data_IF_807016692570
#
_entry.id   IF_807016692570
#
_cell.length_a   1.000
_cell.length_b   1.000
_cell.length_c   1.000
_cell.angle_alpha   90.00
_cell.angle_beta   90.00
_cell.angle_gamma   90.00
#
_symmetry.space_group_name_H-M   'P 1'
#
loop_
_entity.id
_entity.type
_entity.pdbx_description
1 polymer ?
#
# COMPACT_ATOMS: atom_id res chain seq x y z
N UNK A 1 2.29 -25.35 -16.53
CA UNK A 1 3.46 -25.44 -16.21
C UNK A 1 3.78 -24.12 -15.51
N UNK A 2 4.15 -23.68 -14.11
CA UNK A 2 4.50 -22.24 -13.97
C UNK A 2 5.93 -22.74 -13.54
N UNK A 3 6.73 -21.70 -13.59
CA UNK A 3 7.93 -21.46 -13.10
C UNK A 3 9.29 -21.61 -13.97
N UNK A 4 8.74 -22.00 -15.83
CA UNK A 4 9.52 -22.18 -16.11
C UNK A 4 9.85 -21.18 -17.91
N UNK A 5 9.61 -19.67 -17.21
CA UNK A 5 9.22 -18.77 -17.85
C UNK A 5 10.71 -18.69 -18.91
N UNK A 6 10.80 -18.11 -20.14
CA UNK A 6 11.65 -18.43 -20.95
C UNK A 6 11.68 -17.48 -22.23
N UNK A 7 12.98 -17.06 -22.72
CA UNK A 7 12.67 -16.50 -24.25
C UNK A 7 13.82 -17.13 -25.16
N UNK A 8 13.97 -18.44 -24.52
CA UNK A 8 14.87 -19.41 -25.67
C UNK A 8 14.60 -19.77 -27.25
N UNK A 9 15.65 -20.47 -27.57
CA UNK A 9 15.08 -20.89 -29.01
C UNK A 9 14.09 -21.71 -28.75
N UNK A 10 12.94 -22.02 -29.58
CA UNK A 10 12.15 -23.17 -29.58
C UNK A 10 12.19 -25.03 -29.64
N UNK A 11 13.49 -25.10 -30.52
CA UNK A 11 14.21 -26.41 -30.41
C UNK A 11 14.94 -26.36 -28.74
N UNK A 12 15.25 -25.75 -28.17
CA UNK A 12 15.66 -25.86 -26.70
C UNK A 12 14.16 -25.87 -25.33
N UNK A 13 13.30 -25.08 -25.76
CA UNK A 13 12.20 -25.10 -24.94
C UNK A 13 11.52 -26.28 -24.92
N UNK A 14 11.76 -27.15 -26.09
CA UNK A 14 10.86 -28.24 -26.41
C UNK A 14 11.79 -29.44 -25.54
N UNK A 15 13.49 -29.16 -25.67
CA UNK A 15 14.16 -30.02 -24.77
C UNK A 15 14.08 -30.07 -23.15
N UNK A 16 13.65 -28.49 -22.76
CA UNK A 16 13.15 -28.55 -20.76
C UNK A 16 12.18 -29.00 -20.96
N UNK A 17 10.95 -29.11 -21.65
CA UNK A 17 10.05 -29.53 -21.54
C UNK A 17 9.86 -30.91 -21.51
N UNK A 18 10.17 -31.45 -22.11
CA UNK A 18 10.34 -32.95 -22.64
C UNK A 18 11.34 -33.58 -21.26
N UNK A 19 12.45 -32.85 -20.95
CA UNK A 19 13.11 -33.28 -19.96
C UNK A 19 12.52 -33.70 -18.45
N UNK A 20 11.19 -32.86 -18.06
CA UNK A 20 10.52 -32.40 -17.12
C UNK A 20 9.59 -33.84 -16.81
N UNK A 21 9.51 -34.33 -15.53
CA UNK A 21 9.16 -35.67 -14.78
C UNK A 21 7.83 -35.82 -15.51
N UNK A 22 6.90 -36.52 -16.28
CA UNK A 22 5.31 -37.02 -17.17
C UNK A 22 5.28 -35.65 -18.46
N UNK A 23 6.22 -35.15 -18.37
CA UNK A 23 5.66 -34.42 -19.47
C UNK A 23 7.11 -35.17 -20.67
N UNK A 24 7.37 -36.11 -20.51
CA UNK A 24 8.47 -36.64 -22.18
C UNK A 24 8.08 -36.80 -22.79
N UNK A 25 6.50 -36.72 -23.05
CA UNK A 25 5.47 -36.61 -24.78
C UNK A 25 4.93 -35.79 -25.06
N UNK A 26 5.08 -34.68 -23.79
CA UNK A 26 3.91 -33.41 -23.70
C UNK A 26 4.24 -32.49 -25.20
N UNK A 27 3.00 -31.76 -25.66
CA UNK A 27 3.02 -31.07 -26.88
C UNK A 27 3.42 -29.31 -26.52
N UNK A 28 3.94 -28.55 -27.03
CA UNK A 28 4.15 -27.80 -26.59
C UNK A 28 3.15 -26.75 -27.90
N UNK A 29 2.22 -26.11 -26.91
CA UNK A 29 0.77 -25.62 -27.95
C UNK A 29 1.09 -23.74 -28.04
N UNK A 30 2.00 -23.34 -27.26
CA UNK A 30 2.46 -22.22 -27.63
C UNK A 30 3.99 -22.00 -26.73
N UNK A 31 5.16 -21.09 -27.35
CA UNK A 31 6.29 -20.94 -26.96
C UNK A 31 6.72 -20.10 -25.80
N UNK A 32 7.42 -20.55 -25.34
CA UNK A 32 7.84 -19.53 -24.59
C UNK A 32 8.49 -17.96 -25.27
N UNK A 33 8.30 -16.70 -24.45
CA UNK A 33 8.85 -15.69 -25.01
C UNK A 33 9.21 -14.26 -23.87
N UNK A 34 9.89 -13.45 -24.35
CA UNK A 34 9.94 -11.97 -23.51
C UNK A 34 9.54 -11.04 -24.06
N UNK A 35 8.81 -10.02 -23.05
CA UNK A 35 8.64 -8.74 -24.33
C UNK A 35 8.70 -7.67 -23.64
N UNK A 36 9.64 -6.73 -24.51
CA UNK A 36 10.17 -5.34 -24.43
C UNK A 36 9.11 -4.71 -25.01
N UNK A 37 9.14 -3.55 -23.55
CA UNK A 37 8.42 -2.44 -23.88
C UNK A 37 8.14 -1.40 -23.28
N UNK A 38 8.18 -0.12 -23.90
CA UNK A 38 8.74 1.29 -23.32
C UNK A 38 7.53 1.59 -21.88
N UNK A 39 8.49 2.19 -20.65
CA UNK A 39 7.42 2.76 -19.65
C UNK A 39 8.13 4.00 -19.34
N UNK A 40 7.42 4.83 -18.96
CA UNK A 40 7.61 5.89 -18.10
C UNK A 40 8.32 5.83 -16.83
N UNK A 41 9.27 6.43 -16.90
CA UNK A 41 9.73 6.49 -15.42
C UNK A 41 8.64 6.79 -13.97
N UNK A 42 8.68 6.10 -12.79
CA UNK A 42 7.72 5.98 -11.99
C UNK A 42 8.01 7.29 -11.16
N UNK A 43 8.62 7.82 -10.85
CA UNK A 43 9.26 9.06 -10.30
C UNK A 43 8.92 10.36 -10.79
N UNK A 44 8.26 10.42 -12.19
CA UNK A 44 7.58 11.23 -13.09
C UNK A 44 5.59 11.49 -12.71
N UNK A 45 5.85 10.34 -12.09
CA UNK A 45 3.83 10.62 -12.01
C UNK A 45 3.92 10.44 -10.01
N UNK A 46 3.19 10.80 -9.78
CA UNK A 46 2.85 11.00 -8.44
C UNK A 46 1.99 9.89 -7.70
N UNK A 47 1.69 9.87 -6.29
CA UNK A 47 1.06 9.15 -5.55
C UNK A 47 -0.29 8.73 -6.19
N UNK A 48 -0.76 9.97 -6.50
CA UNK A 48 -1.91 9.40 -6.72
C UNK A 48 -2.53 9.61 -8.45
N UNK A 49 -1.02 8.83 -9.30
CA UNK A 49 -0.89 8.58 -10.60
C UNK A 49 -1.17 9.64 -11.47
N UNK A 50 -0.98 10.66 -10.79
CA UNK A 50 -1.12 12.20 -11.83
C UNK A 50 0.03 11.89 -12.36
N UNK A 51 0.13 12.73 -13.77
CA UNK A 51 1.98 12.76 -13.92
C UNK A 51 1.99 13.90 -13.52
N UNK A 52 3.44 14.44 -13.00
CA UNK A 52 3.98 15.67 -12.50
C UNK A 52 4.12 16.98 -13.96
N UNK A 53 4.14 16.86 -14.78
CA UNK A 53 5.08 17.28 -16.17
C UNK A 53 2.85 17.90 -17.01
N UNK A 54 2.02 16.70 -16.70
CA UNK A 54 0.98 17.48 -17.12
C UNK A 54 -0.46 16.79 -16.14
N UNK A 55 -1.05 18.11 -16.10
CA UNK A 55 -1.72 18.04 -14.89
C UNK A 55 -2.96 17.29 -15.73
N UNK A 56 -3.62 16.63 -14.88
CA UNK A 56 -4.66 15.73 -15.18
C UNK A 56 -4.68 14.44 -16.37
N UNK A 57 -3.34 14.44 -16.55
CA UNK A 57 -3.08 13.25 -17.22
C UNK A 57 -2.34 12.06 -16.28
N UNK A 58 -2.98 10.84 -16.00
CA UNK A 58 -2.88 9.65 -15.51
C UNK A 58 -2.30 8.70 -15.85
N UNK A 59 -1.52 8.05 -15.49
CA UNK A 59 -0.96 6.51 -16.03
C UNK A 59 -1.14 5.28 -14.78
N UNK A 60 -1.36 4.66 -15.24
CA UNK A 60 -1.55 2.88 -14.40
C UNK A 60 -1.20 1.75 -15.07
N UNK A 61 -0.27 0.65 -14.43
CA UNK A 61 -0.23 -0.66 -14.70
C UNK A 61 1.30 -0.41 -15.34
N UNK A 62 1.40 -1.20 -16.51
CA UNK A 62 2.79 -1.53 -16.41
C UNK A 62 3.78 -0.20 -17.22
N UNK A 63 3.11 0.32 -18.31
CA UNK A 63 3.21 1.87 -18.64
C UNK A 63 4.12 2.49 -16.66
N UNK A 64 3.88 2.20 -15.78
CA UNK A 64 5.15 2.97 -14.30
C UNK A 64 5.67 1.40 -14.03
N UNK A 65 6.45 0.78 -14.97
CA UNK A 65 7.63 0.11 -14.48
C UNK A 65 6.83 -1.11 -13.36
N UNK A 66 5.66 -1.41 -13.77
CA UNK A 66 5.35 -2.91 -12.52
C UNK A 66 4.95 -3.87 -13.26
N UNK A 67 4.72 -5.41 -13.28
CA UNK A 67 4.20 -6.64 -13.80
C UNK A 67 3.45 -7.31 -12.86
N UNK A 68 2.13 -7.33 -13.12
CA UNK A 68 1.62 -8.30 -12.42
C UNK A 68 -0.05 -7.40 -12.48
N UNK A 69 -1.02 -8.33 -12.36
CA UNK A 69 -2.06 -8.39 -12.77
C UNK A 69 -3.06 -7.40 -11.77
N UNK A 70 -2.98 -7.98 -10.34
CA UNK A 70 -3.06 -6.91 -9.13
C UNK A 70 -2.60 -5.35 -9.02
N UNK A 71 -1.00 -4.90 -9.66
CA UNK A 71 -0.48 -3.52 -9.10
C UNK A 71 -1.37 -3.15 -10.02
N UNK A 72 -1.39 -3.41 -11.73
CA UNK A 72 -2.12 -2.95 -12.42
C UNK A 72 -3.44 -2.38 -12.32
N UNK A 73 -4.41 -3.60 -11.50
CA UNK A 73 -5.54 -3.25 -11.35
C UNK A 73 -5.47 -1.76 -10.09
N UNK A 74 -4.68 -2.56 -8.80
CA UNK A 74 -4.56 -1.13 -8.20
C UNK A 74 -4.55 0.06 -8.71
N UNK A 75 -3.52 0.42 -9.28
CA UNK A 75 -3.39 1.74 -10.25
C UNK A 75 -4.41 1.85 -10.54
N UNK A 76 -4.99 1.25 -11.74
CA UNK A 76 -5.99 1.79 -12.19
C UNK A 76 -6.99 2.43 -11.64
N UNK A 77 -7.18 1.35 -10.48
CA UNK A 77 -8.26 2.12 -8.99
C UNK A 77 -8.25 3.34 -8.87
N UNK A 78 -6.65 3.57 -8.37
CA UNK A 78 -6.79 5.32 -8.25
C UNK A 78 -6.82 5.92 -9.08
N UNK A 79 -5.63 5.26 -10.27
CA UNK A 79 -5.93 7.18 -11.18
C UNK A 79 -7.43 6.85 -11.69
N UNK A 80 -8.18 5.80 -12.07
CA UNK A 80 -9.60 6.34 -12.36
C UNK A 80 -10.26 7.30 -11.61
N UNK A 81 -10.19 6.59 -9.71
CA UNK A 81 -10.61 7.57 -8.76
C UNK A 81 -10.07 8.81 -8.95
N UNK A 82 -9.18 9.35 -9.32
CA UNK A 82 -8.25 10.07 -9.02
C UNK A 82 -8.68 11.29 -10.41
N UNK A 83 -8.99 10.67 -11.81
CA UNK A 83 -9.12 11.21 -12.57
C UNK A 83 -10.89 11.23 -12.87
N UNK A 84 -11.43 10.95 -11.67
CA UNK A 84 -12.81 11.32 -11.90
C UNK A 84 -13.20 12.72 -10.89
N UNK A 85 -12.43 12.22 -10.02
CA UNK A 85 -12.31 13.84 -8.81
C UNK A 85 -12.24 14.61 -9.07
N UNK A 86 -11.20 14.68 -10.04
CA UNK A 86 -10.36 15.88 -11.21
C UNK A 86 -11.63 16.31 -11.65
N UNK A 87 -12.44 15.89 -12.34
CA UNK A 87 -13.59 16.54 -13.27
C UNK A 87 -14.52 17.15 -12.59
N UNK A 88 -15.08 16.24 -11.49
CA UNK A 88 -15.86 16.81 -10.59
C UNK A 88 -15.25 18.10 -9.22
N UNK A 89 -14.02 18.99 -9.87
CA UNK A 89 -13.56 19.45 -9.25
C UNK A 89 -13.08 19.47 -7.74
N UNK A 90 -12.70 17.97 -7.54
CA UNK A 90 -12.52 17.47 -5.99
C UNK A 90 -11.32 17.60 -5.91
N UNK A 91 -10.23 17.33 -4.91
CA UNK A 91 -9.24 17.56 -5.01
C UNK A 91 -8.48 15.54 -4.83
N UNK A 92 -7.51 15.71 -5.43
CA UNK A 92 -6.90 13.62 -5.77
C UNK A 92 -6.82 13.20 -4.51
N UNK A 93 -7.03 11.73 -4.14
CA UNK A 93 -6.51 11.33 -3.24
C UNK A 93 -5.73 10.52 -3.21
N UNK A 94 -4.94 10.60 -1.87
CA UNK A 94 -3.11 9.18 -1.90
C UNK A 94 -4.02 8.28 -0.37
N UNK A 95 -3.45 6.67 -0.68
CA UNK A 95 -3.63 5.89 0.04
C UNK A 95 -2.26 6.02 0.81
N UNK A 96 -2.67 5.88 2.24
CA UNK A 96 -1.25 5.70 2.89
C UNK A 96 -0.69 4.65 3.02
N UNK A 97 0.94 4.10 2.99
CA UNK A 97 1.28 3.10 3.37
C UNK A 97 1.10 2.16 4.44
N UNK A 98 0.35 2.99 5.22
CA UNK A 98 -0.04 2.15 6.74
C UNK A 98 -1.91 2.06 6.48
N UNK A 99 -2.69 2.60 5.50
CA UNK A 99 -3.51 1.99 5.18
C UNK A 99 -3.58 0.96 4.32
N UNK A 100 -3.01 1.03 3.29
CA UNK A 100 -3.35 -0.28 2.39
C UNK A 100 -1.75 -0.57 1.52
N UNK A 101 -1.71 -1.76 0.88
CA UNK A 101 -1.11 -2.51 0.31
C UNK A 101 -0.83 -1.31 -0.88
N UNK A 102 -1.88 -0.98 -1.80
CA UNK A 102 -1.86 0.05 -3.06
C UNK A 102 -0.92 1.43 -2.55
N UNK A 103 -1.24 1.82 -1.03
CA UNK A 103 -0.19 2.70 -0.83
C UNK A 103 1.02 2.54 -0.53
N UNK A 104 1.17 1.40 -0.32
CA UNK A 104 2.76 1.00 -0.06
C UNK A 104 3.46 0.73 -1.46
N UNK A 105 3.06 0.61 -2.69
CA UNK A 105 3.34 0.21 -3.80
C UNK A 105 3.65 1.40 -4.81
N UNK A 106 2.20 2.83 -4.50
CA UNK A 106 2.04 3.86 -5.27
C UNK A 106 3.44 4.59 -4.60
N UNK A 107 3.17 4.65 -3.03
CA UNK A 107 4.72 4.95 -2.42
C UNK A 107 5.85 4.49 -3.12
N UNK A 108 6.43 3.12 -3.03
CA UNK A 108 7.37 2.38 -3.71
C UNK A 108 7.44 3.11 -5.07
N UNK A 109 6.53 3.09 -5.60
CA UNK A 109 7.06 3.67 -7.21
C UNK A 109 7.37 4.59 -7.15
N UNK A 110 7.21 6.15 -6.89
CA UNK A 110 7.06 7.30 -6.56
C UNK A 110 8.63 7.67 -5.70
N UNK A 111 9.48 7.12 -5.36
CA UNK A 111 10.12 7.30 -4.42
C UNK A 111 11.98 6.13 -4.41
N UNK A 112 11.42 5.31 -5.23
CA UNK A 112 12.61 4.21 -5.67
C UNK A 112 12.71 4.49 -7.69
N UNK A 113 13.80 4.15 -7.58
CA UNK A 113 14.18 3.60 -8.84
C UNK A 113 14.01 2.33 -9.45
N UNK A 114 12.85 1.38 -10.28
CA UNK A 114 13.07 0.38 -10.43
C UNK A 114 14.08 0.01 -11.15
N UNK A 115 14.67 -0.93 -10.97
CA UNK A 115 15.83 -1.66 -11.97
C UNK A 115 15.23 -2.78 -13.04
N UNK A 116 14.46 -3.57 -11.98
CA UNK A 116 13.64 -4.38 -12.63
C UNK A 116 11.78 -4.13 -12.64
N UNK A 117 10.77 -4.72 -13.41
CA UNK A 117 9.71 -4.55 -12.99
C UNK A 117 9.45 -4.54 -11.73
N UNK A 118 8.46 -3.66 -11.31
CA UNK A 118 7.87 -3.46 -9.76
C UNK A 118 7.12 -4.86 -9.26
N UNK A 119 7.34 -5.53 -8.61
CA UNK A 119 6.59 -6.57 -7.89
C UNK A 119 6.09 -6.38 -6.58
N UNK A 120 4.92 -6.71 -6.13
CA UNK A 120 4.59 -6.17 -4.82
C UNK A 120 5.12 -7.55 -3.44
N UNK A 121 5.33 -8.71 -4.07
CA UNK A 121 6.12 -9.72 -3.19
C UNK A 121 7.57 -9.05 -2.36
N UNK A 122 8.17 -7.86 -3.48
CA UNK A 122 9.27 -7.97 -3.49
C UNK A 122 9.58 -6.15 -2.31
N UNK A 123 8.43 -5.94 -1.97
CA UNK A 123 7.71 -4.81 -1.34
C UNK A 123 7.84 -5.30 0.41
N UNK A 124 8.45 -4.21 1.11
CA UNK A 124 8.21 -4.50 2.68
C UNK A 124 7.32 -3.49 3.02
N UNK A 125 6.06 -4.14 2.81
CA UNK A 125 5.14 -3.19 4.32
C UNK A 125 6.10 -3.27 5.67
N UNK A 126 6.22 -2.11 6.58
CA UNK A 126 7.10 -2.14 7.72
C UNK A 126 5.50 -2.21 8.45
N UNK A 127 4.26 -2.13 8.52
CA UNK A 127 2.98 -2.26 8.98
C UNK A 127 1.82 -3.76 8.57
N UNK A 128 2.87 -4.49 8.14
CA UNK A 128 2.40 -6.43 7.96
C UNK A 128 1.01 -6.89 8.83
N UNK A 129 1.03 -6.56 10.14
CA UNK A 129 -0.06 -6.68 11.25
C UNK A 129 -1.13 -6.04 11.14
N UNK A 130 -0.87 -4.93 10.46
CA UNK A 130 -2.32 -4.13 10.38
C UNK A 130 -2.92 -4.10 9.01
N UNK A 131 -2.09 -4.10 7.76
CA UNK A 131 -2.04 -4.82 6.40
C UNK A 131 -2.36 -6.29 6.32
N UNK A 132 -3.22 -6.87 6.73
CA UNK A 132 -3.75 -8.28 6.34
C UNK A 132 -4.82 -7.98 5.32
N UNK A 133 -4.88 -9.45 5.08
CA UNK A 133 -5.84 -9.81 3.97
C UNK A 133 -7.54 -9.90 4.48
N UNK A 134 -7.06 -9.94 5.49
CA UNK A 134 -8.83 -10.59 6.50
C UNK A 134 -9.36 -9.30 7.15
N UNK A 135 -8.71 -8.06 6.98
CA UNK A 135 -9.04 -7.00 7.54
C UNK A 135 -9.21 -5.78 6.27
N UNK A 136 -9.00 -6.35 5.47
CA UNK A 136 -9.16 -4.89 4.47
C UNK A 136 -10.64 -4.24 3.91
N UNK A 137 -11.79 -4.72 4.52
CA UNK A 137 -13.02 -4.24 4.31
C UNK A 137 -13.28 -3.24 5.58
N UNK A 138 -12.66 -3.31 6.57
CA UNK A 138 -12.28 -3.00 8.05
C UNK A 138 -11.83 -1.80 7.79
N UNK A 139 -10.37 -1.73 6.81
CA UNK A 139 -9.85 -0.70 6.74
C UNK A 139 -10.06 0.37 5.47
N UNK A 140 -10.46 -0.06 4.35
CA UNK A 140 -11.15 1.10 3.25
C UNK A 140 -12.37 1.13 2.63
N UNK A 141 -13.66 0.30 3.18
CA UNK A 141 -14.36 0.07 3.15
C UNK A 141 -15.33 1.95 3.47
N UNK A 142 -14.92 2.14 4.78
CA UNK A 142 -15.56 3.44 5.06
C UNK A 142 -14.54 4.71 3.52
N UNK A 143 -13.58 4.53 3.72
CA UNK A 143 -13.28 5.45 2.55
C UNK A 143 -13.60 5.13 0.85
N UNK A 144 -13.96 3.81 0.68
CA UNK A 144 -14.34 3.35 -0.52
C UNK A 144 -15.89 4.19 -0.43
N UNK A 145 -16.31 4.39 0.38
CA UNK A 145 -17.80 4.81 0.45
C UNK A 145 -17.85 6.21 0.82
N UNK A 146 -16.78 7.26 1.22
CA UNK A 146 -16.68 8.64 1.10
C UNK A 146 -15.94 8.95 -0.53
N UNK A 147 -15.56 7.50 -0.70
CA UNK A 147 -14.89 7.92 -2.58
C UNK A 147 -16.53 7.97 -3.48
N UNK A 148 -17.40 7.44 -3.23
CA UNK A 148 -18.72 7.40 -3.56
C UNK A 148 -18.31 6.03 -4.89
N UNK A 149 -16.97 4.99 -4.61
CA UNK A 149 -16.84 3.35 -4.74
C UNK A 149 -17.96 2.12 -4.46
N UNK A 150 -18.50 2.58 -2.31
CA UNK A 150 -19.12 1.22 -2.45
C UNK A 150 -20.60 2.30 -2.02
N UNK A 151 -21.10 1.08 -2.79
CA UNK A 151 -22.95 1.47 -3.22
C UNK A 151 -23.66 0.63 -1.84
N UNK A 152 -24.94 1.38 -1.39
CA UNK A 152 -25.27 1.03 -0.24
C UNK A 152 -25.63 -0.57 0.09
N UNK A 153 -25.96 -1.04 -0.97
CA UNK A 153 -25.96 -2.86 -0.70
C UNK A 153 -24.57 -2.89 -0.23
N UNK A 154 -23.63 -2.65 -0.86
CA UNK A 154 -22.29 -3.61 -0.16
C UNK A 154 -21.72 -2.40 1.46
N UNK A 155 -22.58 -1.31 1.46
CA UNK A 155 -22.35 -0.72 2.84
C UNK A 155 -23.20 -1.15 3.80
N UNK A 156 -23.97 -1.79 3.60
CA UNK A 156 -25.08 -1.84 4.46
C UNK A 156 -24.57 -3.97 5.09
N UNK A 157 -24.38 -4.20 3.96
CA UNK A 157 -23.36 -5.78 4.02
C UNK A 157 -22.16 -5.66 5.10
N UNK A 158 -21.34 -4.37 5.10
CA UNK A 158 -20.30 -4.23 5.93
C UNK A 158 -20.73 -4.05 7.06
N UNK A 159 -21.90 -2.57 7.37
CA UNK A 159 -22.09 -2.83 8.32
C UNK A 159 -22.86 -3.52 9.32
N UNK A 160 -23.33 -4.78 8.65
CA UNK A 160 -24.16 -5.91 9.23
C UNK A 160 -22.74 -6.80 9.53
N UNK A 161 -21.68 -7.18 8.42
CA UNK A 161 -20.59 -7.94 9.25
C UNK A 161 -19.73 -7.32 10.34
N UNK A 162 -19.64 -6.06 10.31
CA UNK A 162 -18.81 -5.41 11.63
C UNK A 162 -19.54 -5.25 12.75
N UNK A 163 -20.98 -5.29 12.63
CA UNK A 163 -22.00 -5.56 13.74
C UNK A 163 -21.79 -6.94 14.43
N UNK A 164 -21.61 -7.98 13.52
CA UNK A 164 -21.69 -9.23 13.82
C UNK A 164 -20.25 -9.74 14.63
N UNK A 165 -18.92 -8.75 14.09
CA UNK A 165 -17.80 -9.14 15.01
C UNK A 165 -17.52 -8.41 16.17
N UNK A 166 -18.81 -7.43 16.31
CA UNK A 166 -18.33 -6.47 17.86
C UNK A 166 -19.35 -7.26 18.84
N UNK A 167 -20.54 -7.88 17.93
CA UNK A 167 -21.25 -9.23 18.90
C UNK A 167 -20.31 -10.33 19.34
N UNK A 168 -19.64 -10.79 18.57
CA UNK A 168 -18.63 -11.94 18.66
C UNK A 168 -17.60 -11.94 19.72
N UNK A 169 -16.89 -10.60 19.75
CA UNK A 169 -15.86 -10.05 20.51
C UNK A 169 -16.31 -9.84 22.15
N UNK A 170 -17.81 -9.52 22.35
CA UNK A 170 -18.26 -8.98 23.62
C UNK A 170 -18.88 -10.01 24.00
N UNK A 171 -19.09 -11.06 22.91
CA UNK A 171 -19.67 -12.55 23.87
C UNK A 171 -18.59 -13.28 24.05
N UNK A 172 -17.18 -13.51 23.54
CA UNK A 172 -16.15 -14.03 24.24
C UNK A 172 -15.53 -13.07 25.27
N UNK A 173 -15.60 -11.99 25.40
CA UNK A 173 -15.21 -11.28 26.94
C UNK A 173 -15.91 -11.63 27.88
N UNK A 174 -17.51 -11.57 27.82
CA UNK A 174 -18.00 -11.74 28.88
C UNK A 174 -18.41 -13.14 28.69
N UNK A 175 -18.38 -14.21 28.68
CA UNK A 175 -18.21 -15.72 28.31
C UNK A 175 -17.27 -16.21 30.05
N UNK A 176 -17.54 -16.71 30.84
CA UNK A 176 -16.36 -17.04 31.56
C UNK A 176 -16.04 -18.83 31.05
N UNK A 177 -14.96 -18.77 30.99
CA UNK A 177 -13.72 -19.68 30.89
C UNK A 177 -13.75 -20.72 32.00
N UNK A 178 -13.06 -21.85 31.70
CA UNK A 178 -13.08 -23.09 33.10
C UNK A 178 -12.36 -22.72 33.68
N UNK A 179 -12.42 -22.74 35.22
CA UNK A 179 -11.31 -22.11 36.44
C UNK A 179 -11.66 -21.03 36.75
N UNK A 180 -12.72 -20.24 36.39
CA UNK A 180 -13.17 -18.73 36.51
C UNK A 180 -12.13 -17.87 35.79
N UNK A 181 -11.39 -18.05 34.93
CA UNK A 181 -10.66 -17.20 33.94
C UNK A 181 -11.48 -16.71 32.83
N UNK A 182 -11.64 -15.60 32.09
CA UNK A 182 -12.24 -15.39 31.58
C UNK A 182 -12.13 -15.78 30.04
N UNK A 183 -13.00 -16.35 28.82
CA UNK A 183 -12.95 -16.81 27.65
C UNK A 183 -11.75 -16.29 26.52
N UNK A 184 -11.63 -14.53 26.61
CA UNK A 184 -10.60 -14.13 25.98
C UNK A 184 -9.37 -14.27 26.69
N UNK A 185 -9.13 -14.84 27.40
CA UNK A 185 -7.45 -15.29 27.71
C UNK A 185 -7.24 -16.66 27.68
N UNK A 186 -8.91 -17.68 27.54
CA UNK A 186 -8.07 -18.61 26.87
C UNK A 186 -8.54 -18.60 25.57
N UNK A 187 -8.90 -17.96 24.76
CA UNK A 187 -8.50 -17.57 23.09
C UNK A 187 -6.92 -16.95 22.95
N UNK A 188 -6.11 -16.88 23.61
CA UNK A 188 -5.12 -16.48 23.57
C UNK A 188 -4.33 -17.72 23.84
N UNK A 189 -4.14 -19.00 23.67
CA UNK A 189 -3.82 -20.00 24.27
C UNK A 189 -3.89 -20.65 23.02
N UNK A 190 -2.61 -21.67 22.13
CA UNK A 190 -2.09 -22.36 21.10
C UNK A 190 -3.10 -23.51 21.32
N UNK A 191 -3.97 -24.05 21.74
CA UNK A 191 -4.45 -25.48 21.80
C UNK A 191 -6.17 -24.74 21.83
N UNK A 192 -6.29 -23.87 21.82
CA UNK A 192 -7.96 -23.30 21.88
C UNK A 192 -8.26 -23.40 19.91
N UNK A 193 -9.08 -23.98 20.10
CA UNK A 193 -9.95 -24.26 18.53
C UNK A 193 -11.14 -23.37 18.04
N UNK A 194 -11.27 -22.58 17.06
CA UNK A 194 -12.42 -21.90 16.77
C UNK A 194 -13.76 -22.83 17.38
N UNK A 195 -13.24 -23.83 16.98
CA UNK A 195 -15.29 -24.63 17.19
C UNK A 195 -15.40 -24.58 18.51
N UNK A 196 -14.45 -24.89 19.38
CA UNK A 196 -14.82 -24.74 20.78
C UNK A 196 -15.08 -23.44 21.41
N UNK A 197 -14.64 -22.52 20.40
CA UNK A 197 -15.18 -21.00 21.54
C UNK A 197 -16.85 -20.93 20.68
N UNK A 198 -16.55 -21.27 19.39
CA UNK A 198 -18.26 -20.60 19.16
C UNK A 198 -19.12 -22.12 19.55
N UNK A 199 -18.79 -22.70 20.03
CA UNK A 199 -20.27 -23.41 20.38
C UNK A 199 -20.47 -22.99 22.04
N UNK A 200 -19.10 -22.64 22.96
CA UNK A 200 -19.53 -21.74 24.16
C UNK A 200 -20.33 -20.27 23.87
N UNK A 201 -20.10 -19.50 22.86
CA UNK A 201 -20.70 -18.40 22.66
C UNK A 201 -21.89 -18.60 21.74
N UNK A 202 -22.70 -19.82 21.05
CA UNK A 202 -23.88 -20.00 20.50
C UNK A 202 -23.02 -19.58 19.39
N UNK A 203 -22.32 -19.32 18.27
CA UNK A 203 -22.48 -19.00 16.93
C UNK A 203 -22.03 -19.83 16.40
N UNK A 204 -22.53 -19.97 15.42
CA UNK A 204 -22.83 -20.65 14.22
C UNK A 204 -21.47 -20.44 12.62
N UNK A 205 -21.74 -19.28 12.91
CA UNK A 205 -20.34 -18.54 11.64
C UNK A 205 -18.69 -18.72 12.28
N UNK A 206 -18.36 -19.56 11.97
CA UNK A 206 -16.72 -20.31 12.42
C UNK A 206 -15.85 -19.47 12.05
N UNK A 207 -16.25 -18.43 10.70
CA UNK A 207 -15.41 -17.93 9.91
C UNK A 207 -15.48 -16.37 10.90
N UNK A 208 -16.78 -15.96 11.27
CA UNK A 208 -16.12 -14.75 11.95
C UNK A 208 -15.62 -14.81 13.73
N UNK A 209 -15.66 -16.17 14.43
CA UNK A 209 -15.27 -16.52 15.40
C UNK A 209 -13.77 -16.17 15.17
N UNK A 210 -13.15 -17.11 14.31
CA UNK A 210 -11.62 -17.41 14.18
C UNK A 210 -11.41 -16.12 13.32
N UNK A 211 -11.83 -15.08 12.60
CA UNK A 211 -11.25 -13.55 12.84
C UNK A 211 -11.60 -12.97 13.87
N UNK A 212 -12.29 -12.91 14.48
CA UNK A 212 -12.02 -12.59 16.14
C UNK A 212 -11.05 -12.65 17.35
N UNK A 213 -11.04 -14.01 16.99
CA UNK A 213 -9.63 -15.33 18.06
C UNK A 213 -8.82 -14.43 17.36
N UNK A 214 -8.47 -14.44 16.03
CA UNK A 214 -7.56 -13.54 15.35
C UNK A 214 -6.90 -11.93 15.84
N UNK A 215 -8.34 -11.40 16.20
CA UNK A 215 -7.83 -9.64 16.43
C UNK A 215 -7.42 -9.94 17.79
N UNK A 216 -8.07 -10.58 19.18
CA UNK A 216 -7.58 -10.66 20.40
C UNK A 216 -5.76 -11.43 20.24
N UNK A 217 -5.62 -12.21 19.59
CA UNK A 217 -4.32 -12.89 19.97
C UNK A 217 -3.65 -11.75 19.43
N UNK A 218 -3.84 -11.15 18.34
CA UNK A 218 -2.88 -10.03 17.78
C UNK A 218 -2.91 -8.73 18.54
N UNK A 219 -3.22 -8.50 19.30
CA UNK A 219 -4.10 -7.04 19.97
C UNK A 219 -3.19 -6.31 20.43
N UNK A 220 -2.89 -7.01 21.01
CA UNK A 220 -1.41 -6.45 22.12
C UNK A 220 -0.09 -5.64 20.66
N UNK A 221 0.06 -6.74 19.92
CA UNK A 221 1.34 -6.28 18.37
C UNK A 221 0.58 -5.10 17.64
N UNK A 222 -0.75 -5.29 17.32
CA UNK A 222 -1.31 -4.48 16.97
C UNK A 222 -1.61 -3.35 17.48
N UNK A 223 -2.25 -2.86 18.42
CA UNK A 223 -2.15 -1.86 19.30
C UNK A 223 -0.74 -1.40 19.44
N UNK A 224 0.71 -2.00 19.70
CA UNK A 224 2.25 -1.48 19.40
C UNK A 224 2.40 -0.87 18.20
N UNK A 225 1.87 -1.46 17.54
CA UNK A 225 1.94 -0.87 15.51
C UNK A 225 1.17 -0.07 15.07
N UNK A 226 0.39 0.31 15.71
CA UNK A 226 -0.80 1.15 15.78
C UNK A 226 -0.26 2.77 16.69
N UNK A 227 0.59 2.60 17.54
CA UNK A 227 1.17 3.71 18.33
C UNK A 227 2.51 4.06 17.68
N UNK A 228 3.07 3.48 16.42
CA UNK A 228 4.49 3.49 15.95
C UNK A 228 3.64 4.19 14.85
N UNK A 229 2.54 3.62 13.82
CA UNK A 229 1.99 4.19 12.97
C UNK A 229 1.48 5.39 12.59
N UNK A 230 0.87 6.12 14.29
CA UNK A 230 0.70 7.66 14.60
C UNK A 230 1.82 8.15 14.63
N UNK A 231 2.91 8.02 15.48
CA UNK A 231 3.59 8.61 15.53
C UNK A 231 4.55 9.15 14.21
N UNK A 232 4.35 7.96 13.56
CA UNK A 232 4.75 8.14 11.69
C UNK A 232 4.19 9.13 11.04
N UNK A 233 2.97 9.13 11.14
CA UNK A 233 1.93 9.82 10.17
C UNK A 233 2.35 11.40 10.32
N UNK A 234 2.71 11.94 11.71
CA UNK A 234 2.66 12.66 12.12
C UNK A 234 3.95 13.28 11.72
N UNK A 235 4.95 12.73 11.58
CA UNK A 235 6.24 13.39 11.26
C UNK A 235 6.37 13.30 9.35
N UNK A 236 5.76 12.28 8.60
CA UNK A 236 4.82 12.11 7.76
C UNK A 236 4.42 13.49 6.48
N UNK A 237 3.01 13.50 7.32
CA UNK A 237 2.91 14.55 6.76
C UNK A 237 2.96 16.20 6.73
N UNK A 238 4.15 16.52 6.90
CA UNK A 238 4.75 17.74 6.73
C UNK A 238 4.63 17.91 5.52
N UNK A 239 4.42 18.76 4.69
CA UNK A 239 4.44 18.69 3.12
C UNK A 239 5.79 19.50 2.86
N UNK A 240 6.06 19.82 1.74
CA UNK A 240 6.87 20.17 1.18
C UNK A 240 6.49 21.30 0.23
N UNK A 241 6.34 22.14 0.38
CA UNK A 241 6.16 23.53 -0.69
C UNK A 241 6.32 23.55 -1.96
N UNK A 242 5.71 23.56 -2.82
CA UNK A 242 6.39 23.55 -4.19
C UNK A 242 7.32 24.31 -4.93
N UNK A 243 7.50 25.38 -4.15
CA UNK A 243 8.46 26.94 -4.31
C UNK A 243 9.69 26.11 -3.56
N UNK A 244 10.16 24.86 -2.96
CA UNK A 244 11.37 24.84 -1.92
C UNK A 244 12.29 24.65 -3.74
N UNK A 245 13.01 25.14 -3.61
CA UNK A 245 14.43 24.64 -4.27
C UNK A 245 15.64 23.85 -3.47
N UNK A 246 15.36 22.31 -3.72
CA UNK A 246 16.32 21.95 -2.95
C UNK A 246 17.85 22.59 -2.97
N UNK A 247 18.33 22.77 -4.21
CA UNK A 247 19.90 23.38 -4.54
C UNK A 247 20.31 24.57 -3.64
N UNK A 248 19.56 25.23 -3.18
CA UNK A 248 19.04 26.30 -2.48
C UNK A 248 19.21 26.47 -1.27
N UNK A 249 19.24 25.39 -0.27
CA UNK A 249 19.35 24.87 0.82
C UNK A 249 20.77 24.41 1.25
N UNK A 250 21.17 25.89 2.41
CA UNK A 250 22.16 25.87 3.09
C UNK A 250 22.57 24.76 3.82
N UNK A 251 23.53 23.99 3.56
CA UNK A 251 24.68 22.50 3.91
C UNK A 251 24.11 21.55 3.85
N UNK A 252 22.71 21.25 2.10
CA UNK A 252 22.05 19.98 2.12
C UNK A 252 23.11 19.77 1.05
N UNK A 253 23.40 18.27 1.17
CA UNK A 253 24.36 17.43 0.17
C UNK A 253 23.98 17.79 -1.06
N UNK A 254 25.27 17.39 -2.03
CA UNK A 254 24.62 17.38 -3.61
C UNK A 254 23.60 16.29 -3.92
N UNK A 255 24.07 14.63 -3.36
CA UNK A 255 23.34 13.32 -3.71
C UNK A 255 22.35 13.81 -2.74
N UNK A 256 21.69 14.41 -1.47
CA UNK A 256 20.04 14.78 -1.70
C UNK A 256 19.51 15.97 -2.06
N UNK A 257 20.62 16.55 -2.67
CA UNK A 257 19.79 18.11 -3.46
C UNK A 257 19.65 17.48 -5.25
N UNK A 258 19.97 16.48 -5.01
CA UNK A 258 19.85 15.62 -6.56
C UNK A 258 18.57 14.90 -6.30
N UNK A 259 18.67 13.90 -5.66
CA UNK A 259 17.31 12.94 -5.02
C UNK A 259 16.01 13.98 -5.14
N UNK A 260 15.83 14.85 -4.31
CA UNK A 260 15.02 15.68 -3.83
C UNK A 260 15.03 16.64 -5.05
N UNK A 261 15.48 16.82 -5.73
CA UNK A 261 14.94 17.94 -7.60
C UNK A 261 14.39 16.80 -8.53
N UNK A 262 14.88 15.33 -8.62
CA UNK A 262 14.31 14.14 -9.28
C UNK A 262 12.55 13.95 -8.91
N UNK A 263 13.14 13.60 -7.89
CA UNK A 263 11.77 12.73 -7.13
C UNK A 263 10.71 13.75 -6.40
N UNK A 264 11.03 15.37 -6.50
CA UNK A 264 9.80 16.27 -6.23
C UNK A 264 9.03 15.47 -4.96
N UNK A 265 9.55 15.02 -3.64
CA UNK A 265 8.49 14.52 -3.08
C UNK A 265 7.49 15.84 -2.43
N UNK A 266 6.61 15.62 -1.63
CA UNK A 266 5.30 16.09 -1.41
C UNK A 266 5.99 16.27 -0.44
N UNK A 267 5.74 15.22 0.39
CA UNK A 267 5.88 15.83 2.19
C UNK A 267 7.36 15.09 2.55
N UNK A 268 7.90 15.57 3.60
CA UNK A 268 9.06 15.33 4.22
C UNK A 268 9.18 14.00 4.83
N UNK A 269 8.43 12.77 5.09
CA UNK A 269 8.69 11.69 5.21
C UNK A 269 8.62 10.74 3.86
N UNK A 270 7.64 11.20 2.77
CA UNK A 270 8.27 10.90 1.42
C UNK A 270 9.95 11.19 1.30
N UNK A 271 10.19 12.52 1.27
CA UNK A 271 11.53 12.49 1.51
C UNK A 271 12.65 11.85 1.70
N UNK A 272 12.13 11.33 3.34
CA UNK A 272 12.97 10.77 4.38
C UNK A 272 13.45 9.03 3.45
N UNK A 273 12.41 8.84 2.53
CA UNK A 273 12.49 7.51 1.80
C UNK A 273 13.04 7.20 1.14
N UNK A 274 13.53 8.55 -0.19
CA UNK A 274 14.61 8.61 -1.05
C UNK A 274 15.84 8.13 -0.20
N UNK A 275 16.43 7.40 -1.95
CA UNK A 275 17.96 6.43 -1.31
C UNK A 275 18.54 8.28 -1.59
N UNK A 276 19.68 8.26 -0.79
CA UNK A 276 20.43 9.35 -0.47
C UNK A 276 20.12 10.54 0.62
N UNK A 277 18.94 10.50 0.74
CA UNK A 277 18.71 11.52 2.04
C UNK A 277 18.80 11.05 3.05
N UNK A 278 18.91 11.65 4.13
CA UNK A 278 19.40 11.40 5.46
C UNK A 278 18.71 12.35 6.62
N UNK A 279 18.31 12.04 7.49
CA UNK A 279 18.11 13.12 9.07
C UNK A 279 18.27 14.12 8.96
N UNK A 280 19.78 14.58 8.19
CA UNK A 280 20.11 15.73 8.78
C UNK A 280 19.71 16.31 7.39
N UNK A 281 19.50 15.79 6.37
CA UNK A 281 19.21 17.03 5.58
C UNK A 281 17.80 17.35 5.53
N UNK A 282 16.74 15.96 5.71
CA UNK A 282 15.18 16.45 5.95
C UNK A 282 14.93 17.63 7.30
N UNK A 283 15.95 17.55 8.36
CA UNK A 283 16.00 18.90 9.09
C UNK A 283 16.48 20.22 8.38
N UNK A 284 17.75 20.29 7.63
CA UNK A 284 17.87 21.14 7.37
C UNK A 284 16.50 21.59 5.79
N UNK A 285 16.03 20.92 5.50
CA UNK A 285 14.94 20.98 4.76
C UNK A 285 13.85 21.53 5.26
N UNK A 286 13.42 20.95 6.11
CA UNK A 286 12.30 21.48 7.62
C UNK A 286 12.84 22.75 8.13
N UNK A 287 14.32 23.46 8.16
CA UNK A 287 14.10 24.46 8.20
C UNK A 287 14.21 25.64 7.89
N UNK A 288 14.52 25.17 6.25
CA UNK A 288 14.24 26.14 5.06
C UNK A 288 12.83 26.26 4.80
N UNK A 289 11.77 25.35 4.86
CA UNK A 289 10.34 25.40 5.15
C UNK A 289 9.81 26.63 5.83
N UNK A 290 10.56 26.40 7.00
CA UNK A 290 10.20 27.37 8.33
C UNK A 290 10.43 28.69 8.26
N UNK A 291 11.69 28.67 7.68
CA UNK A 291 12.18 30.30 7.08
C UNK A 291 11.72 30.85 6.18
N UNK A 292 11.16 30.41 5.29
CA UNK A 292 10.45 30.55 3.88
C UNK A 292 11.54 30.80 2.80
N UNK A 293 12.72 30.52 2.90
CA UNK A 293 14.11 30.28 2.19
C UNK A 293 13.73 29.14 0.60
N UNK A 294 13.47 30.43 -0.37
CA UNK A 294 13.35 29.50 -1.64
C UNK A 294 12.03 29.60 -2.48
N UNK A 295 11.36 31.30 -1.78
CA UNK A 295 10.63 31.98 -2.40
C UNK A 295 11.07 32.57 -3.43
N UNK A 296 11.43 32.13 -4.61
CA UNK A 296 11.45 33.43 -5.57
C UNK A 296 10.49 34.15 -5.73
N UNK A 297 10.98 35.68 -5.64
CA UNK A 297 10.31 36.37 -5.97
C UNK A 297 9.60 36.67 -7.39
N UNK A 298 8.63 36.02 -7.65
CA UNK A 298 7.88 36.07 -8.55
C UNK A 298 6.08 36.35 -8.36
N UNK A 299 6.01 37.68 -8.77
CA UNK A 299 4.21 37.86 -8.95
C UNK A 299 3.27 38.23 -7.30
N UNK A 300 3.95 39.01 -7.12
CA UNK A 300 2.46 39.77 -6.19
C UNK A 300 2.68 41.19 -6.60
N UNK A 301 2.03 41.89 -7.65
CA UNK A 301 1.81 43.57 -7.70
C UNK A 301 0.34 43.41 -6.85
N UNK A 302 -0.30 44.06 -5.93
CA UNK A 302 -0.99 44.23 -5.13
C UNK A 302 -1.99 44.64 -6.34
N UNK A 303 -3.55 44.72 -6.28
CA UNK A 303 -4.90 45.16 -6.28
C UNK A 303 -5.75 43.87 -5.92
#
# INVERSE_FOLDING_TARGET
CNGISTSLPADVQEQIVRAMPGCERARILRWGYAVEYDMVWPHQIDATCMTKSIHGFFLAGQINGTSGYEEAGGQGLVAGLNAARLVTGDEPVRLGRDEAYIGVMLDDLVTKTPREPYRMFTSRAEHRLVLRADNTDERLTELGRAFGLVCDRRWEAWLQRRASLDRIDRAIRREKGDGGRSLDRIVMRPETTVASVAERIGESDQGLVERVMTTMRYEGYIRRQETAIRRQREADAKPIPAWIDPVTVTGLRAEAAEALTKFRPTTLGQAGRLAGVSPADLALLGVAIRKGRGRTQAGVEPA
#
